data_IF_808911546148
#
_entry.id   IF_808911546148
#
_cell.length_a   1.000
_cell.length_b   1.000
_cell.length_c   1.000
_cell.angle_alpha   90.00
_cell.angle_beta   90.00
_cell.angle_gamma   90.00
#
_symmetry.space_group_name_H-M   'P 1'
#
loop_
_entity.id
_entity.type
_entity.pdbx_description
1 polymer ?
#
# COMPACT_ATOMS: atom_id res chain seq x y z
N UNK A 1 -12.39 16.20 -29.38
CA UNK A 1 -12.54 17.42 -28.57
C UNK A 1 -11.68 16.91 -27.30
N UNK A 2 -10.88 17.68 -26.87
CA UNK A 2 -9.59 17.85 -26.44
C UNK A 2 -9.45 17.21 -25.06
N UNK A 3 -8.03 16.58 -25.00
CA UNK A 3 -7.37 16.17 -23.94
C UNK A 3 -6.60 17.49 -23.41
N UNK A 4 -6.08 17.39 -22.45
CA UNK A 4 -5.33 18.82 -21.36
C UNK A 4 -4.25 18.33 -21.44
N UNK A 5 -3.46 19.00 -21.49
CA UNK A 5 -2.10 18.20 -21.31
C UNK A 5 -1.46 19.91 -20.45
N UNK A 6 -0.79 19.27 -19.34
CA UNK A 6 0.05 20.11 -18.49
C UNK A 6 1.41 19.67 -18.18
N UNK A 7 2.59 19.65 -18.78
CA UNK A 7 3.23 18.69 -18.54
C UNK A 7 5.05 19.90 -18.30
N UNK A 8 5.04 20.73 -17.60
CA UNK A 8 5.48 21.92 -17.59
C UNK A 8 7.10 21.70 -16.89
N UNK A 9 7.96 21.63 -17.98
CA UNK A 9 9.32 21.21 -17.73
C UNK A 9 10.25 22.51 -18.02
N UNK A 10 10.37 23.12 -16.77
CA UNK A 10 11.36 23.92 -15.85
C UNK A 10 12.84 23.96 -16.58
N UNK A 11 13.19 24.27 -17.79
CA UNK A 11 14.55 24.47 -17.88
C UNK A 11 15.69 25.40 -17.62
N UNK A 12 16.91 24.83 -17.39
CA UNK A 12 17.61 25.56 -17.11
C UNK A 12 17.98 26.98 -17.27
N UNK A 13 17.89 28.13 -16.13
CA UNK A 13 18.60 29.32 -16.57
C UNK A 13 19.92 29.56 -16.02
N UNK A 14 21.37 29.36 -17.05
CA UNK A 14 22.30 29.74 -16.60
C UNK A 14 22.02 30.94 -16.96
N UNK A 15 22.71 31.97 -15.91
CA UNK A 15 22.81 33.43 -16.36
C UNK A 15 24.87 33.36 -16.14
N UNK A 16 25.65 33.42 -16.60
CA UNK A 16 26.47 34.06 -16.34
C UNK A 16 26.94 35.70 -15.87
N UNK A 17 28.01 35.65 -15.86
CA UNK A 17 28.11 36.90 -14.79
C UNK A 17 28.20 38.39 -15.18
N UNK A 18 28.04 39.30 -14.29
CA UNK A 18 28.76 40.39 -14.62
C UNK A 18 28.93 41.52 -13.33
N UNK A 19 30.44 41.85 -13.25
CA UNK A 19 30.88 42.41 -12.17
C UNK A 19 30.47 43.46 -11.82
N UNK A 20 30.36 43.60 -10.50
CA UNK A 20 30.09 45.26 -9.84
C UNK A 20 30.32 44.94 -8.85
N UNK A 21 31.75 45.59 -8.50
CA UNK A 21 31.96 46.12 -7.12
C UNK A 21 30.97 47.78 -6.62
N UNK A 22 30.72 47.19 -5.73
CA UNK A 22 30.46 47.74 -4.75
C UNK A 22 31.26 47.68 -3.23
N UNK A 23 31.71 48.06 -2.53
CA UNK A 23 32.50 47.97 -0.97
C UNK A 23 31.37 48.51 -0.02
N UNK A 24 29.82 47.15 0.08
CA UNK A 24 29.37 47.79 1.34
C UNK A 24 30.11 47.07 2.49
N UNK A 25 30.37 48.22 3.70
CA UNK A 25 30.93 47.89 4.73
C UNK A 25 30.18 46.92 5.57
N UNK A 26 29.26 46.48 5.37
CA UNK A 26 28.22 45.28 6.00
C UNK A 26 28.01 44.13 5.58
N UNK A 27 29.08 43.12 5.96
CA UNK A 27 29.10 42.05 5.10
C UNK A 27 27.55 41.38 5.15
N UNK A 28 27.20 40.97 4.34
CA UNK A 28 26.28 40.23 3.90
C UNK A 28 26.62 38.77 4.24
N UNK A 29 26.87 38.31 4.95
CA UNK A 29 27.75 36.06 4.94
C UNK A 29 26.25 35.85 4.05
N UNK A 30 26.66 34.95 3.64
CA UNK A 30 26.06 33.89 2.68
C UNK A 30 25.59 32.38 3.80
N UNK A 31 24.58 32.52 4.49
CA UNK A 31 24.56 31.14 5.10
C UNK A 31 24.04 29.75 4.41
N UNK A 32 24.97 29.67 3.21
CA UNK A 32 24.56 28.12 3.00
C UNK A 32 26.17 28.02 2.04
N UNK A 33 27.17 27.41 3.05
CA UNK A 33 28.10 26.73 1.79
C UNK A 33 27.16 24.58 1.35
N UNK A 34 27.95 24.89 0.58
CA UNK A 34 27.13 23.92 -0.29
C UNK A 34 27.35 22.40 0.26
N UNK A 35 28.07 22.60 1.44
CA UNK A 35 28.91 21.13 2.22
C UNK A 35 27.89 20.65 3.28
N UNK A 36 26.61 21.56 3.94
CA UNK A 36 25.87 21.33 4.69
C UNK A 36 26.83 21.05 5.87
N UNK A 37 27.82 21.41 6.58
CA UNK A 37 28.36 21.26 7.67
C UNK A 37 28.30 22.75 8.27
N UNK A 38 27.42 22.54 9.42
CA UNK A 38 27.66 24.10 10.08
C UNK A 38 28.73 23.97 10.91
N UNK A 39 29.65 24.90 10.53
CA UNK A 39 30.56 24.96 11.32
C UNK A 39 30.41 25.40 12.92
N UNK A 40 30.80 25.20 13.86
CA UNK A 40 30.57 25.78 15.59
C UNK A 40 30.76 27.20 14.96
N UNK A 41 29.99 28.35 15.56
CA UNK A 41 30.25 29.79 15.55
C UNK A 41 31.16 29.79 16.52
N UNK A 42 32.08 30.32 16.52
CA UNK A 42 33.10 30.74 17.92
C UNK A 42 32.28 31.07 18.96
N UNK A 43 32.21 30.29 20.06
CA UNK A 43 31.63 30.34 21.45
C UNK A 43 32.76 31.30 22.09
N UNK A 44 33.23 32.45 22.04
CA UNK A 44 34.26 33.74 22.80
C UNK A 44 32.74 34.05 22.33
N UNK A 45 31.37 33.89 22.93
CA UNK A 45 30.69 34.84 23.61
C UNK A 45 30.67 35.12 24.85
N UNK A 46 30.70 36.70 24.89
CA UNK A 46 30.76 37.36 26.37
C UNK A 46 30.03 36.73 27.22
N UNK A 47 30.15 35.63 27.93
CA UNK A 47 29.51 34.56 29.11
C UNK A 47 29.22 35.67 30.01
N UNK A 48 28.07 36.34 30.74
CA UNK A 48 27.49 37.17 31.49
C UNK A 48 26.75 36.86 32.19
N UNK A 49 26.75 36.49 33.61
CA UNK A 49 25.82 35.39 34.43
C UNK A 49 24.70 36.98 34.97
N UNK A 50 23.33 36.55 35.41
CA UNK A 50 23.04 37.41 36.39
C UNK A 50 23.79 37.49 37.96
N UNK A 51 24.88 36.91 38.07
CA UNK A 51 26.06 36.78 39.28
C UNK A 51 27.09 37.84 39.25
N UNK A 52 26.81 37.40 37.93
CA UNK A 52 28.26 38.29 37.67
C UNK A 52 27.83 39.88 37.27
N UNK A 53 26.63 39.89 37.21
CA UNK A 53 26.43 41.23 36.92
C UNK A 53 26.02 41.67 38.49
N UNK A 54 25.74 40.94 39.06
CA UNK A 54 25.29 41.61 40.65
C UNK A 54 26.61 41.81 41.13
N UNK A 55 27.78 41.11 41.18
CA UNK A 55 29.13 40.97 41.82
C UNK A 55 29.93 41.92 40.94
N UNK A 56 29.85 42.93 39.42
CA UNK A 56 30.26 43.65 39.26
C UNK A 56 30.97 45.10 39.56
N UNK A 57 32.08 45.06 39.94
CA UNK A 57 32.47 46.42 40.75
C UNK A 57 32.94 47.56 39.35
N UNK A 58 32.30 48.79 40.23
CA UNK A 58 32.80 50.07 39.05
C UNK A 58 34.08 50.74 39.45
N UNK A 59 34.89 51.21 38.91
CA UNK A 59 36.28 51.99 39.45
C UNK A 59 35.67 53.37 39.12
N UNK A 60 35.58 54.20 40.96
CA UNK A 60 35.08 55.44 40.50
C UNK A 60 36.06 56.41 40.00
N UNK A 61 35.51 57.49 39.06
CA UNK A 61 36.74 58.61 38.10
C UNK A 61 35.57 59.77 38.80
N UNK A 62 36.63 61.24 38.36
CA UNK A 62 36.28 62.50 38.79
C UNK A 62 35.00 62.93 38.11
N UNK A 63 34.61 61.76 37.03
CA UNK A 63 33.80 62.81 36.01
C UNK A 63 32.51 61.57 35.38
N UNK A 64 32.55 60.27 36.24
CA UNK A 64 31.72 59.28 35.78
C UNK A 64 30.58 59.02 36.31
N UNK A 65 29.72 58.44 36.34
CA UNK A 65 28.23 58.62 36.26
C UNK A 65 27.47 57.94 37.74
N UNK A 66 26.86 58.31 37.58
CA UNK A 66 26.26 58.18 40.04
C UNK A 66 26.21 56.93 40.14
N UNK A 67 27.10 56.53 41.08
CA UNK A 67 27.31 55.30 41.45
C UNK A 67 25.55 54.54 42.27
N UNK A 68 24.86 55.54 42.23
CA UNK A 68 23.35 55.03 42.66
C UNK A 68 23.02 53.99 41.22
N UNK A 69 22.66 55.33 40.67
CA UNK A 69 21.93 54.94 39.39
C UNK A 69 22.35 54.10 38.52
N UNK A 70 23.77 53.57 38.58
CA UNK A 70 24.39 52.60 38.40
C UNK A 70 24.70 51.53 38.88
N UNK A 71 24.13 51.52 39.88
CA UNK A 71 23.78 50.52 41.19
C UNK A 71 22.33 49.82 40.56
N UNK A 72 21.71 50.58 40.74
CA UNK A 72 19.86 50.42 40.15
C UNK A 72 19.76 49.91 38.91
N UNK A 73 20.67 50.33 37.69
CA UNK A 73 20.60 49.83 36.66
C UNK A 73 21.25 48.03 36.47
N UNK A 74 22.71 48.06 37.18
CA UNK A 74 22.99 46.97 37.29
C UNK A 74 22.20 46.08 37.99
N UNK A 75 21.48 46.10 38.88
CA UNK A 75 20.36 45.24 39.59
C UNK A 75 19.12 44.73 38.76
N UNK A 76 18.84 45.99 37.95
CA UNK A 76 17.49 45.58 36.82
C UNK A 76 18.46 44.59 35.90
N UNK A 77 19.32 45.14 34.99
CA UNK A 77 19.95 44.48 34.41
C UNK A 77 20.33 42.79 34.55
N UNK A 78 20.43 42.55 35.75
CA UNK A 78 20.97 41.34 36.49
C UNK A 78 19.34 40.35 36.27
N UNK A 79 18.49 40.81 36.96
CA UNK A 79 17.15 40.74 37.10
C UNK A 79 16.33 40.50 35.48
N UNK A 80 16.38 40.97 34.81
CA UNK A 80 16.19 41.00 33.27
C UNK A 80 17.23 39.72 32.90
N UNK A 81 18.24 39.29 32.97
CA UNK A 81 18.93 38.50 32.60
C UNK A 81 18.45 37.21 33.22
N UNK A 82 18.43 36.92 34.16
CA UNK A 82 17.53 36.66 35.11
C UNK A 82 16.40 35.40 34.49
N UNK A 83 15.61 36.58 33.73
CA UNK A 83 14.41 36.26 33.57
C UNK A 83 14.30 35.69 32.01
N UNK A 84 15.24 36.10 30.94
CA UNK A 84 15.72 35.57 29.69
C UNK A 84 16.15 34.15 29.93
N UNK A 85 17.42 33.86 30.54
CA UNK A 85 17.69 32.26 30.53
C UNK A 85 16.80 31.90 31.28
N UNK A 86 15.89 31.99 32.43
CA UNK A 86 14.48 30.84 32.86
C UNK A 86 13.88 31.21 31.60
N UNK A 87 13.20 32.14 30.66
CA UNK A 87 12.20 31.73 29.64
C UNK A 87 13.45 31.18 28.69
N UNK A 88 14.32 31.12 28.28
CA UNK A 88 15.17 30.53 27.41
C UNK A 88 15.03 28.58 27.74
N UNK A 89 15.25 28.61 29.13
CA UNK A 89 15.53 27.53 29.17
C UNK A 89 13.64 26.76 29.40
N UNK A 90 12.67 27.22 29.49
CA UNK A 90 11.72 26.64 29.14
C UNK A 90 11.18 26.75 27.90
N UNK A 91 11.32 27.71 26.85
CA UNK A 91 11.18 27.41 25.48
C UNK A 91 12.01 26.29 25.42
N UNK A 92 13.54 26.03 26.02
CA UNK A 92 14.36 25.03 24.91
C UNK A 92 13.55 23.36 25.24
N UNK A 93 13.11 23.34 26.97
CA UNK A 93 12.20 22.21 26.95
C UNK A 93 10.84 22.44 26.48
N UNK A 94 10.15 22.68 26.15
CA UNK A 94 9.08 23.10 24.96
C UNK A 94 9.78 22.68 23.34
N UNK A 95 10.93 23.01 22.77
CA UNK A 95 11.47 22.63 21.43
C UNK A 95 11.98 21.31 21.46
N UNK A 96 12.64 20.62 22.68
CA UNK A 96 12.89 19.38 22.56
C UNK A 96 11.30 18.33 22.60
N UNK A 97 10.33 18.75 23.85
CA UNK A 97 9.45 17.89 23.99
C UNK A 97 8.53 17.63 22.72
N UNK A 98 8.51 19.04 22.20
CA UNK A 98 8.00 19.13 20.78
C UNK A 98 8.47 18.47 19.11
N UNK A 99 9.83 18.87 19.49
CA UNK A 99 10.22 18.04 18.43
C UNK A 99 10.05 16.40 18.43
N UNK A 100 10.39 15.88 19.86
CA UNK A 100 9.77 14.26 20.15
C UNK A 100 8.69 13.91 19.45
N UNK A 101 7.59 14.84 19.91
CA UNK A 101 6.48 14.08 19.45
C UNK A 101 6.26 14.24 17.99
N UNK A 102 6.90 15.54 17.00
CA UNK A 102 6.83 15.39 15.42
C UNK A 102 7.53 13.88 15.15
N UNK A 103 8.90 13.57 15.83
CA UNK A 103 9.00 12.52 15.58
C UNK A 103 8.74 11.53 15.59
N UNK A 104 7.92 11.23 16.72
CA UNK A 104 6.83 9.98 16.73
C UNK A 104 5.41 10.25 15.46
N UNK A 105 5.09 11.56 15.83
CA UNK A 105 4.37 11.62 14.67
C UNK A 105 4.46 11.00 13.18
N UNK A 106 5.83 11.09 12.78
CA UNK A 106 6.95 11.31 11.35
C UNK A 106 6.78 9.29 11.49
N UNK A 107 6.99 8.74 12.63
CA UNK A 107 7.48 7.50 12.28
C UNK A 107 5.84 6.59 12.23
N UNK A 108 5.09 7.65 12.91
CA UNK A 108 3.78 6.50 12.79
C UNK A 108 3.13 6.47 11.28
N UNK A 109 3.52 7.72 10.90
CA UNK A 109 2.73 8.20 9.58
C UNK A 109 3.45 7.32 8.43
N UNK A 110 4.84 6.77 8.65
CA UNK A 110 5.69 6.00 7.92
C UNK A 110 4.93 4.65 7.93
N UNK A 111 4.70 4.20 8.94
CA UNK A 111 4.67 2.94 9.42
C UNK A 111 3.16 3.03 8.76
N UNK A 112 1.89 4.04 8.90
CA UNK A 112 0.81 3.74 8.07
C UNK A 112 0.51 3.88 6.84
N UNK A 113 1.97 4.60 6.18
CA UNK A 113 1.97 4.28 4.84
C UNK A 113 2.10 3.08 4.00
N UNK A 114 3.30 2.45 4.84
CA UNK A 114 4.11 1.41 4.35
C UNK A 114 2.53 0.10 4.99
N UNK A 115 1.76 0.51 5.62
CA UNK A 115 0.57 -0.20 6.06
C UNK A 115 -0.43 -0.43 5.23
N UNK A 116 -0.70 0.80 4.72
CA UNK A 116 -1.62 1.31 3.14
C UNK A 116 -0.77 0.19 1.91
N UNK A 117 0.17 0.36 1.94
CA UNK A 117 0.80 -0.52 0.56
C UNK A 117 0.53 -1.80 1.09
N UNK A 118 0.97 -2.01 1.90
CA UNK A 118 0.42 -3.64 1.99
C UNK A 118 -0.47 -4.35 1.64
N UNK A 119 -1.22 -3.72 2.49
CA UNK A 119 -3.07 -3.56 2.39
C UNK A 119 -3.23 -3.44 1.06
N UNK A 120 -2.65 -2.46 0.09
CA UNK A 120 -2.92 -2.76 -1.72
C UNK A 120 -2.52 -3.77 -2.01
N UNK A 121 -1.57 -4.42 -1.69
CA UNK A 121 -0.68 -5.46 -2.07
C UNK A 121 -1.57 -6.85 -1.84
N UNK A 122 -1.86 -6.79 -0.57
CA UNK A 122 -2.49 -8.09 -0.85
C UNK A 122 -4.19 -8.21 -0.87
N UNK A 123 -4.58 -6.54 -1.34
CA UNK A 123 -6.06 -6.90 -2.03
C UNK A 123 -5.38 -7.50 -3.67
N UNK A 124 -4.31 -6.96 -4.17
CA UNK A 124 -4.44 -7.56 -5.64
C UNK A 124 -3.73 -9.12 -5.78
N UNK A 125 -3.31 -9.20 -4.36
CA UNK A 125 -2.75 -10.85 -4.54
C UNK A 125 -3.72 -11.58 -4.50
N UNK A 126 -4.70 -11.43 -3.28
CA UNK A 126 -6.39 -11.91 -2.84
C UNK A 126 -6.80 -11.64 -4.20
N UNK A 127 -6.77 -10.50 -4.86
CA UNK A 127 -7.79 -11.30 -6.75
C UNK A 127 -6.86 -11.96 -7.46
N UNK A 128 -6.05 -11.77 -7.49
CA UNK A 128 -4.93 -12.96 -8.37
C UNK A 128 -5.02 -13.87 -8.23
N UNK A 129 -5.10 -13.99 -6.71
CA UNK A 129 -5.74 -15.74 -6.68
C UNK A 129 -6.93 -16.37 -6.63
N UNK A 130 -7.95 -15.30 -6.29
CA UNK A 130 -9.34 -15.70 -6.83
C UNK A 130 -9.75 -15.95 -8.17
N UNK A 131 -9.40 -14.68 -8.78
CA UNK A 131 -9.00 -15.23 -10.37
C UNK A 131 -8.68 -16.26 -11.13
N UNK A 132 -7.05 -17.30 -10.52
CA UNK A 132 -6.95 -17.77 -11.03
C UNK A 132 -7.36 -19.34 -9.89
N UNK A 133 -7.75 -19.42 -9.12
CA UNK A 133 -8.94 -20.77 -8.85
C UNK A 133 -10.20 -20.36 -9.42
N UNK A 134 -10.64 -19.49 -9.68
CA UNK A 134 -12.34 -19.29 -10.41
C UNK A 134 -11.96 -20.00 -11.84
N UNK A 135 -10.81 -19.75 -12.53
CA UNK A 135 -10.39 -20.53 -14.45
C UNK A 135 -10.24 -21.84 -13.45
N UNK A 136 -9.96 -22.36 -12.67
CA UNK A 136 -9.35 -23.87 -12.46
C UNK A 136 -10.69 -24.05 -12.32
N UNK A 137 -11.99 -23.56 -11.23
CA UNK A 137 -13.09 -24.64 -11.16
C UNK A 137 -13.85 -24.53 -12.53
N UNK A 138 -13.74 -23.41 -12.92
CA UNK A 138 -14.35 -23.37 -14.76
C UNK A 138 -13.63 -24.62 -15.52
N UNK A 139 -12.47 -25.14 -15.00
CA UNK A 139 -11.67 -25.86 -16.28
C UNK A 139 -12.44 -27.53 -15.87
N UNK A 140 -12.33 -27.11 -14.61
CA UNK A 140 -12.56 -28.66 -14.07
C UNK A 140 -13.89 -29.12 -13.88
N UNK A 141 -14.82 -28.28 -13.92
CA UNK A 141 -16.53 -28.36 -14.26
C UNK A 141 -17.01 -28.57 -15.72
N UNK A 142 -16.03 -28.19 -16.67
CA UNK A 142 -15.74 -28.13 -17.99
C UNK A 142 -16.09 -29.77 -18.29
N UNK A 143 -14.91 -30.04 -17.84
CA UNK A 143 -14.29 -30.93 -18.09
C UNK A 143 -14.85 -32.57 -17.38
N UNK A 144 -15.16 -32.26 -16.15
CA UNK A 144 -16.46 -33.53 -15.99
C UNK A 144 -17.59 -33.15 -16.46
N UNK A 145 -18.28 -31.77 -16.96
CA UNK A 145 -19.63 -31.73 -17.87
C UNK A 145 -19.14 -33.06 -19.16
N UNK A 146 -18.45 -32.88 -19.91
CA UNK A 146 -17.31 -33.17 -20.72
C UNK A 146 -17.49 -34.66 -20.66
N UNK A 147 -17.10 -35.21 -19.46
CA UNK A 147 -16.74 -36.70 -18.98
C UNK A 147 -18.26 -37.21 -19.17
N UNK A 148 -18.96 -36.51 -18.22
CA UNK A 148 -20.41 -36.71 -17.78
C UNK A 148 -21.52 -36.97 -19.05
N UNK A 149 -21.35 -35.76 -20.25
CA UNK A 149 -21.74 -36.25 -21.51
C UNK A 149 -21.21 -37.55 -22.04
N UNK A 150 -20.20 -37.73 -22.28
CA UNK A 150 -19.32 -39.19 -23.00
C UNK A 150 -19.85 -40.27 -22.45
N UNK A 151 -19.94 -40.65 -21.22
CA UNK A 151 -20.73 -41.51 -20.75
C UNK A 151 -22.37 -41.55 -20.75
N UNK A 152 -23.05 -40.91 -20.61
CA UNK A 152 -24.38 -40.90 -21.11
C UNK A 152 -24.22 -40.96 -22.25
N UNK A 153 -24.11 -40.43 -23.39
CA UNK A 153 -23.94 -41.18 -24.92
C UNK A 153 -23.81 -42.56 -25.01
N UNK A 154 -22.57 -43.07 -23.97
CA UNK A 154 -22.25 -44.10 -24.30
C UNK A 154 -23.53 -45.18 -23.71
N UNK A 155 -23.52 -44.87 -22.72
CA UNK A 155 -24.69 -45.33 -21.60
C UNK A 155 -26.25 -45.58 -22.92
N UNK A 156 -26.36 -44.54 -23.46
CA UNK A 156 -27.63 -44.63 -24.29
C UNK A 156 -27.41 -45.33 -25.71
N UNK A 157 -26.55 -45.36 -26.30
CA UNK A 157 -26.19 -46.40 -27.41
C UNK A 157 -25.76 -47.54 -27.09
N UNK A 158 -25.62 -47.98 -25.99
CA UNK A 158 -25.34 -49.38 -25.36
C UNK A 158 -26.97 -49.55 -25.08
N UNK A 159 -28.09 -48.86 -24.55
CA UNK A 159 -29.21 -48.88 -23.97
C UNK A 159 -29.43 -49.22 -25.56
N UNK A 160 -29.55 -48.63 -26.21
CA UNK A 160 -30.49 -48.24 -27.81
C UNK A 160 -29.65 -50.10 -28.07
N UNK A 161 -29.10 -50.33 -28.07
CA UNK A 161 -28.40 -52.07 -28.63
C UNK A 161 -29.55 -52.98 -28.34
N UNK A 162 -29.04 -52.67 -26.64
CA UNK A 162 -29.66 -53.83 -26.56
C UNK A 162 -31.50 -53.95 -26.13
N UNK A 163 -31.99 -52.46 -26.69
CA UNK A 163 -33.41 -52.65 -27.13
C UNK A 163 -33.75 -53.07 -28.17
N UNK A 164 -32.89 -52.86 -29.33
CA UNK A 164 -32.50 -53.86 -30.65
C UNK A 164 -32.58 -55.14 -30.90
N UNK A 165 -31.54 -55.31 -29.90
CA UNK A 165 -31.68 -56.98 -30.05
C UNK A 165 -32.49 -57.90 -28.61
N UNK A 166 -33.25 -56.90 -28.19
CA UNK A 166 -34.32 -57.39 -27.52
C UNK A 166 -35.89 -57.89 -28.26
N UNK A 167 -35.88 -56.75 -29.63
CA UNK A 167 -36.43 -56.50 -30.21
C UNK A 167 -36.17 -57.78 -31.31
N UNK A 168 -35.21 -57.97 -31.86
CA UNK A 168 -35.13 -58.80 -32.97
C UNK A 168 -35.55 -60.19 -32.21
N UNK A 169 -34.71 -60.63 -30.72
CA UNK A 169 -35.06 -61.87 -30.04
C UNK A 169 -36.84 -62.09 -30.25
N UNK A 170 -37.40 -61.05 -29.57
CA UNK A 170 -39.19 -61.19 -29.58
C UNK A 170 -39.59 -61.46 -31.07
N UNK A 171 -39.66 -61.12 -32.19
CA UNK A 171 -39.75 -61.00 -33.14
C UNK A 171 -39.34 -62.73 -34.00
N UNK A 172 -37.95 -63.42 -33.57
CA UNK A 172 -37.92 -64.29 -34.00
C UNK A 172 -38.63 -65.30 -32.92
N UNK A 173 -38.62 -65.17 -31.43
CA UNK A 173 -40.00 -65.95 -30.75
C UNK A 173 -41.11 -65.88 -31.48
N UNK A 174 -41.31 -65.29 -31.82
CA UNK A 174 -43.19 -65.09 -32.30
C UNK A 174 -43.03 -66.04 -34.01
N UNK A 175 -42.38 -65.72 -34.57
CA UNK A 175 -41.79 -66.44 -35.56
C UNK A 175 -41.84 -67.60 -35.46
N UNK A 176 -40.78 -68.71 -34.55
CA UNK A 176 -41.08 -69.48 -34.70
C UNK A 176 -42.03 -69.80 -33.82
N UNK A 177 -43.01 -69.63 -32.76
CA UNK A 177 -43.85 -69.62 -32.18
C UNK A 177 -45.39 -70.24 -32.64
N UNK A 178 -45.04 -69.32 -34.08
CA UNK A 178 -46.12 -69.15 -35.55
C UNK A 178 -45.99 -70.78 -35.98
N UNK A 179 -45.34 -70.79 -36.45
CA UNK A 179 -44.19 -71.89 -37.02
C UNK A 179 -44.72 -73.28 -36.51
N UNK A 180 -44.39 -73.20 -35.08
CA UNK A 180 -45.00 -74.36 -34.11
C UNK A 180 -46.22 -74.53 -34.29
N UNK A 181 -47.32 -73.41 -34.29
CA UNK A 181 -48.55 -73.53 -34.15
C UNK A 181 -49.31 -74.13 -35.74
N UNK A 182 -48.52 -73.69 -36.67
CA UNK A 182 -48.87 -74.67 -38.09
C UNK A 182 -48.71 -75.65 -38.47
N UNK A 183 -47.55 -76.43 -37.90
CA UNK A 183 -47.25 -77.23 -37.49
C UNK A 183 -47.96 -78.20 -36.62
N UNK A 184 -48.85 -77.77 -35.42
CA UNK A 184 -49.72 -78.74 -34.97
C UNK A 184 -50.99 -78.66 -35.35
N UNK A 185 -51.61 -77.56 -36.13
CA UNK A 185 -52.56 -77.41 -36.60
C UNK A 185 -52.40 -78.32 -38.15
N UNK A 186 -51.27 -78.33 -38.94
CA UNK A 186 -51.68 -79.39 -40.17
C UNK A 186 -51.44 -80.97 -39.46
N UNK A 187 -50.73 -81.04 -38.15
CA UNK A 187 -51.15 -82.55 -37.69
C UNK A 187 -52.14 -83.32 -37.34
N UNK A 188 -52.91 -82.31 -36.35
CA UNK A 188 -54.29 -82.72 -36.13
C UNK A 188 -55.11 -82.57 -37.37
N UNK A 189 -54.71 -81.96 -38.67
CA UNK A 189 -55.82 -81.85 -39.59
C UNK A 189 -55.26 -83.43 -40.53
N UNK A 190 -54.40 -84.00 -40.22
CA UNK A 190 -53.65 -85.55 -40.72
C UNK A 190 -54.47 -86.56 -40.18
N UNK A 191 -54.61 -86.08 -38.61
CA UNK A 191 -55.11 -87.33 -38.01
C UNK A 191 -56.99 -87.35 -38.10
N UNK A 192 -57.42 -86.55 -38.38
CA UNK A 192 -58.49 -86.29 -38.81
C UNK A 192 -59.18 -87.05 -39.95
N UNK A 193 -58.28 -86.61 -41.14
CA UNK A 193 -58.38 -87.07 -42.23
C UNK A 193 -58.33 -88.75 -42.62
N UNK A 194 -57.65 -89.59 -41.39
CA UNK A 194 -57.29 -90.70 -40.84
C UNK A 194 -58.51 -91.25 -40.58
N UNK A 195 -59.69 -91.08 -39.73
CA UNK A 195 -60.52 -91.58 -39.57
C UNK A 195 -61.94 -91.25 -39.70
N UNK A 196 -62.10 -91.09 -41.34
CA UNK A 196 -63.07 -91.03 -41.87
C UNK A 196 -63.19 -91.95 -43.15
#
# INVERSE_FOLDING_TARGET
>A
MGTDALDGDVRRLRYGGRGGGNGDPLGYHAVRGEDGVIEPEHEDSFHLTPLDVRKQEFRKSLRGYEPIGVEDFRMRVADALERVIRDRSVLEERVAALTEQLRAFREREKAMNEALVAAQQLRADTRAAAEREAQVIVREAEAEAKRRLEEARLAETESRSRLGEAQRQYEAYLAGFRALLERQIAEVRTLEGKQG
#
